data_IF_952205628636
#
_entry.id   IF_952205628636
#
_cell.length_a   1.000
_cell.length_b   1.000
_cell.length_c   1.000
_cell.angle_alpha   90.00
_cell.angle_beta   90.00
_cell.angle_gamma   90.00
#
_symmetry.space_group_name_H-M   'P 1'
#
loop_
_entity.id
_entity.type
_entity.pdbx_description
1 polymer ?
#
# COMPACT_ATOMS: atom_id res chain seq x y z
N UNK A 1 -1.56 -16.48 -19.84
CA UNK A 1 -1.04 -15.20 -19.83
C UNK A 1 -0.09 -14.76 -18.55
N UNK A 2 0.24 -13.92 -18.01
CA UNK A 2 1.08 -13.51 -16.69
C UNK A 2 -0.21 -13.05 -15.98
N UNK A 3 -0.57 -13.40 -14.92
CA UNK A 3 -1.32 -12.85 -13.64
C UNK A 3 -0.92 -11.50 -12.81
N UNK A 4 -1.98 -10.87 -12.34
CA UNK A 4 -1.34 -9.51 -11.50
C UNK A 4 -1.74 -10.32 -10.10
N UNK A 5 -0.43 -9.87 -9.19
CA UNK A 5 -0.27 -10.80 -7.81
C UNK A 5 0.27 -9.51 -6.47
N UNK A 6 -1.17 -9.67 -6.00
CA UNK A 6 -0.58 -8.99 -4.55
C UNK A 6 0.35 -9.80 -3.94
N UNK A 7 1.34 -9.78 -3.06
CA UNK A 7 2.08 -10.28 -1.99
C UNK A 7 2.62 -9.60 -0.89
N UNK A 8 2.12 -9.64 0.27
CA UNK A 8 2.49 -8.94 1.40
C UNK A 8 3.76 -9.11 2.07
N UNK A 9 4.74 -8.00 2.14
CA UNK A 9 6.08 -7.99 2.45
C UNK A 9 6.75 -8.25 3.91
N UNK A 10 5.53 -7.60 4.75
CA UNK A 10 5.85 -7.48 6.00
C UNK A 10 4.77 -7.99 6.99
N UNK A 11 4.37 -7.58 8.16
CA UNK A 11 3.37 -7.74 9.17
C UNK A 11 2.12 -6.60 9.33
N UNK A 12 2.92 -5.72 8.67
CA UNK A 12 1.95 -4.67 8.36
C UNK A 12 1.21 -3.65 7.44
N UNK A 13 2.20 -2.81 6.32
CA UNK A 13 1.31 -2.29 5.14
C UNK A 13 2.56 -2.50 4.10
N UNK A 14 3.15 -3.32 4.25
CA UNK A 14 4.82 -2.77 2.81
C UNK A 14 3.39 -4.21 1.99
N UNK A 15 3.86 -3.96 0.51
CA UNK A 15 3.46 -4.40 -0.54
C UNK A 15 4.49 -4.98 -1.41
N UNK A 16 4.21 -5.81 -2.36
CA UNK A 16 4.59 -6.21 -3.79
C UNK A 16 3.33 -6.46 -4.66
N UNK A 17 3.31 -5.81 -5.92
CA UNK A 17 2.74 -5.97 -7.28
C UNK A 17 4.00 -6.85 -7.90
N UNK A 18 3.20 -7.67 -8.42
CA UNK A 18 3.86 -8.65 -9.37
C UNK A 18 3.06 -8.97 -10.78
N UNK A 19 3.76 -8.82 -11.77
CA UNK A 19 3.45 -8.93 -13.25
C UNK A 19 4.12 -9.14 -14.20
N UNK A 20 4.15 -9.94 -15.17
CA UNK A 20 5.26 -10.33 -16.28
C UNK A 20 6.37 -10.60 -15.78
N UNK A 21 7.14 -11.30 -14.99
CA UNK A 21 8.70 -10.87 -14.64
C UNK A 21 8.88 -9.61 -13.45
N UNK A 22 8.25 -8.55 -13.77
CA UNK A 22 8.45 -7.47 -12.95
C UNK A 22 7.50 -6.88 -11.59
N UNK A 23 8.19 -6.58 -10.48
CA UNK A 23 7.31 -5.79 -9.31
C UNK A 23 7.59 -4.49 -8.95
N UNK A 24 6.63 -3.60 -8.25
CA UNK A 24 6.54 -2.56 -7.41
C UNK A 24 6.45 -2.98 -6.28
N UNK A 25 7.26 -2.30 -5.74
CA UNK A 25 7.18 -2.10 -4.13
C UNK A 25 6.17 -0.82 -3.38
N UNK A 26 5.37 -1.13 -2.93
CA UNK A 26 4.40 -0.15 -2.37
C UNK A 26 5.21 -0.07 -0.96
N UNK A 27 5.75 1.28 -0.02
CA UNK A 27 6.04 1.33 1.02
C UNK A 27 6.85 0.37 2.10
N UNK A 28 7.92 -0.24 1.42
CA UNK A 28 8.27 -1.39 1.71
C UNK A 28 9.21 -0.70 3.15
N UNK A 29 9.33 -2.14 3.47
CA UNK A 29 10.10 -2.34 5.05
C UNK A 29 10.83 -3.33 4.66
N UNK A 30 12.24 -3.44 4.79
CA UNK A 30 12.98 -4.55 4.22
C UNK A 30 14.02 -5.06 5.33
N UNK A 31 14.00 -4.15 6.63
CA UNK A 31 14.66 -4.14 6.96
C UNK A 31 14.46 -4.87 8.58
N UNK A 32 15.37 -5.40 9.32
CA UNK A 32 14.70 -5.60 10.83
C UNK A 32 14.79 -4.56 11.78
N UNK A 33 15.32 -2.92 11.40
CA UNK A 33 14.81 -2.38 12.27
C UNK A 33 13.74 -1.73 12.88
N UNK A 34 13.13 -1.43 14.04
CA UNK A 34 11.77 -1.18 14.24
C UNK A 34 11.32 0.48 13.89
N UNK A 35 10.25 0.71 13.39
CA UNK A 35 9.41 2.08 13.19
C UNK A 35 9.53 2.69 14.62
N UNK A 36 10.09 3.82 14.58
CA UNK A 36 10.35 4.21 16.26
C UNK A 36 9.40 6.05 15.85
N UNK A 37 9.19 6.93 16.88
CA UNK A 37 8.65 8.19 16.27
C UNK A 37 7.04 8.75 17.16
N UNK A 38 5.50 8.52 16.65
CA UNK A 38 4.96 8.76 17.01
C UNK A 38 4.12 7.57 17.49
N UNK A 39 4.25 6.23 16.89
CA UNK A 39 4.62 4.91 17.21
C UNK A 39 5.50 4.15 17.21
N UNK A 40 5.71 3.29 17.91
CA UNK A 40 6.97 2.27 17.88
C UNK A 40 5.99 0.69 17.51
N UNK A 41 6.97 0.32 16.33
CA UNK A 41 6.90 -1.06 16.11
C UNK A 41 7.72 -1.78 14.95
N UNK A 42 7.26 -3.13 15.38
CA UNK A 42 8.61 -4.58 15.59
C UNK A 42 7.86 -5.24 14.57
N UNK A 43 8.95 -6.05 13.96
CA UNK A 43 8.37 -7.23 13.24
C UNK A 43 7.70 -8.05 14.23
N UNK A 44 6.53 -9.22 13.81
CA UNK A 44 6.60 -10.11 15.07
C UNK A 44 6.42 -11.29 14.23
N UNK A 45 5.70 -11.38 12.92
CA UNK A 45 5.54 -12.49 12.02
C UNK A 45 6.43 -13.16 10.87
N UNK A 46 7.09 -11.88 11.00
CA UNK A 46 8.40 -12.49 10.08
C UNK A 46 8.53 -10.88 9.06
N UNK A 47 9.47 -10.80 8.04
CA UNK A 47 9.34 -9.83 6.97
C UNK A 47 10.03 -10.17 5.92
N UNK A 48 9.63 -9.91 4.11
CA UNK A 48 10.78 -10.22 3.28
C UNK A 48 11.74 -8.95 2.93
N UNK A 49 13.05 -9.77 2.97
CA UNK A 49 14.29 -8.62 2.51
C UNK A 49 14.14 -8.87 1.41
N UNK A 50 14.95 -7.95 1.15
CA UNK A 50 15.63 -7.16 -0.46
C UNK A 50 16.42 -8.51 -1.38
N UNK A 51 17.00 -9.77 -0.10
CA UNK A 51 17.52 -11.10 -0.89
C UNK A 51 16.18 -11.63 -0.94
N UNK A 52 15.43 -12.12 -0.22
CA UNK A 52 14.03 -12.39 -0.66
C UNK A 52 13.71 -12.12 -1.74
N UNK A 53 13.53 -10.94 -2.29
CA UNK A 53 12.86 -10.36 -3.64
C UNK A 53 13.96 -10.87 -5.03
N UNK A 54 14.92 -10.77 -4.81
CA UNK A 54 15.69 -10.93 -5.70
C UNK A 54 16.48 -12.35 -6.29
N UNK A 55 15.93 -13.25 -5.01
CA UNK A 55 15.48 -14.73 -5.43
C UNK A 55 14.59 -15.43 -5.80
N UNK A 56 13.94 -14.88 -5.67
CA UNK A 56 12.77 -14.98 -6.46
C UNK A 56 12.87 -14.48 -7.95
N UNK A 57 13.79 -14.06 -8.33
CA UNK A 57 13.88 -13.71 -10.25
C UNK A 57 13.08 -12.18 -10.38
N UNK A 58 12.20 -11.68 -9.42
CA UNK A 58 11.52 -10.27 -9.96
C UNK A 58 12.35 -8.93 -10.03
N UNK A 59 12.35 -8.58 -11.12
CA UNK A 59 13.00 -7.24 -11.70
C UNK A 59 12.13 -6.42 -10.98
N UNK A 60 12.61 -5.25 -10.08
CA UNK A 60 11.90 -4.07 -9.36
C UNK A 60 11.90 -2.67 -10.46
N UNK A 61 10.85 -2.67 -10.78
CA UNK A 61 10.97 -1.40 -11.65
C UNK A 61 10.57 0.10 -11.05
N UNK A 62 10.09 -0.34 -9.62
CA UNK A 62 10.33 1.07 -8.97
C UNK A 62 9.79 0.50 -7.47
N UNK A 63 9.67 1.77 -6.37
CA UNK A 63 9.40 1.68 -5.13
C UNK A 63 7.89 2.98 -5.42
N UNK A 64 7.00 3.08 -4.81
CA UNK A 64 6.06 3.38 -4.95
C UNK A 64 5.59 4.10 -2.99
N UNK A 65 5.50 5.30 -2.75
CA UNK A 65 5.56 6.04 -1.66
C UNK A 65 4.16 6.72 -1.43
N UNK A 66 3.22 6.35 -0.47
CA UNK A 66 2.18 6.45 0.05
C UNK A 66 2.25 8.15 0.68
N UNK A 67 3.33 8.53 1.41
CA UNK A 67 3.51 9.45 2.57
C UNK A 67 4.60 9.28 2.90
N UNK A 68 5.10 10.85 2.99
CA UNK A 68 6.92 10.59 4.13
C UNK A 68 6.85 10.31 5.22
N UNK A 69 5.80 10.08 5.63
CA UNK A 69 5.96 9.26 7.52
C UNK A 69 6.68 8.11 7.53
N UNK A 70 7.72 7.61 8.46
CA UNK A 70 8.68 6.96 8.39
C UNK A 70 8.00 5.41 8.64
N UNK A 71 6.58 5.04 8.76
CA UNK A 71 6.21 4.04 8.49
C UNK A 71 6.08 3.67 6.84
N UNK A 72 6.26 4.72 6.29
CA UNK A 72 5.74 4.55 4.74
C UNK A 72 7.61 4.73 4.00
N UNK A 73 7.78 5.47 4.03
CA UNK A 73 8.90 6.12 3.73
C UNK A 73 10.35 6.25 4.57
N UNK A 74 10.62 4.51 4.59
CA UNK A 74 11.68 4.12 6.00
C UNK A 74 13.28 4.78 4.88
N UNK A 75 14.23 5.35 5.39
CA UNK A 75 15.49 5.86 4.97
C UNK A 75 16.45 4.52 4.84
N UNK A 76 16.53 3.91 5.85
CA UNK A 76 17.22 2.16 6.30
C UNK A 76 16.85 1.25 4.63
N UNK A 77 15.89 1.05 4.10
CA UNK A 77 15.24 0.46 3.51
C UNK A 77 15.35 0.85 2.28
N UNK A 78 15.33 2.66 1.64
CA UNK A 78 15.38 3.14 0.74
C UNK A 78 17.17 3.32 0.08
N UNK A 79 18.08 3.34 1.17
CA UNK A 79 19.33 2.94 1.11
C UNK A 79 19.43 1.88 0.74
N UNK A 80 18.88 0.32 0.56
CA UNK A 80 19.24 -0.55 0.09
C UNK A 80 18.90 -0.52 -1.77
N UNK A 81 17.78 0.29 -1.89
CA UNK A 81 17.30 0.59 -2.89
C UNK A 81 17.57 1.63 -4.09
N UNK A 82 18.67 2.20 -3.82
CA UNK A 82 19.27 3.52 -3.83
C UNK A 82 19.04 3.48 -5.33
N UNK A 83 19.49 2.29 -6.14
CA UNK A 83 19.28 2.15 -7.67
C UNK A 83 18.23 1.76 -8.31
N UNK A 84 16.91 1.79 -7.25
CA UNK A 84 15.33 1.93 -8.05
C UNK A 84 15.21 3.12 -8.20
N UNK A 85 14.00 3.64 -9.11
CA UNK A 85 13.24 4.53 -9.25
C UNK A 85 12.17 4.64 -8.03
N UNK A 86 12.13 5.72 -7.44
CA UNK A 86 11.14 6.24 -6.44
C UNK A 86 10.35 7.10 -6.63
N UNK A 87 9.01 6.55 -6.69
CA UNK A 87 7.89 7.45 -6.75
C UNK A 87 7.09 8.05 -5.84
N UNK A 88 6.76 9.21 -5.32
CA UNK A 88 5.71 9.34 -4.15
C UNK A 88 5.28 11.18 -4.35
N UNK A 89 4.39 11.27 -2.84
CA UNK A 89 3.99 12.90 -2.89
C UNK A 89 5.82 13.83 -2.48
N UNK A 90 5.82 14.98 -2.73
CA UNK A 90 7.15 15.73 -2.75
C UNK A 90 7.39 15.58 -1.63
N UNK A 91 7.11 15.17 -0.21
CA UNK A 91 7.84 14.84 0.79
C UNK A 91 8.62 13.77 0.84
N UNK A 92 7.95 13.17 0.25
CA UNK A 92 8.46 11.51 0.12
C UNK A 92 9.57 11.15 -0.71
N UNK A 93 9.36 11.74 -2.17
CA UNK A 93 10.74 11.66 -3.22
C UNK A 93 11.51 12.68 -2.54
N UNK A 94 11.58 13.72 -1.29
CA UNK A 94 12.97 14.37 -0.80
C UNK A 94 13.04 13.58 0.36
N UNK A 95 12.67 12.58 1.23
CA UNK A 95 13.23 12.00 1.62
C UNK A 95 13.44 10.38 1.11
N UNK A 96 13.26 9.93 0.07
CA UNK A 96 14.17 9.17 -0.62
C UNK A 96 15.49 9.89 -1.39
N UNK A 97 15.41 10.66 -1.42
CA UNK A 97 16.43 11.56 -2.25
C UNK A 97 17.78 11.84 -1.11
N UNK A 98 17.37 12.19 0.08
CA UNK A 98 18.36 12.44 1.09
C UNK A 98 18.42 10.99 1.46
N UNK A 99 18.14 9.49 1.78
CA UNK A 99 18.50 8.65 1.85
C UNK A 99 19.31 8.36 0.87
N UNK A 100 19.66 8.91 -0.36
CA UNK A 100 20.60 8.19 -1.25
C UNK A 100 19.94 8.29 -2.66
N UNK A 101 18.99 7.75 -2.92
CA UNK A 101 18.44 7.11 -4.20
C UNK A 101 18.36 8.25 -5.27
N UNK A 102 19.23 7.34 -6.26
CA UNK A 102 19.55 8.17 -7.48
C UNK A 102 18.77 9.19 -8.02
N UNK A 103 17.29 7.83 -8.33
CA UNK A 103 16.25 8.58 -9.17
C UNK A 103 15.02 8.54 -8.23
N UNK A 104 14.38 9.85 -8.26
CA UNK A 104 13.28 9.95 -7.53
C UNK A 104 12.50 11.09 -8.17
N UNK A 105 11.17 10.78 -8.07
CA UNK A 105 9.95 11.80 -8.99
C UNK A 105 8.61 12.32 -7.95
N UNK A 106 8.71 13.31 -7.70
CA UNK A 106 7.34 13.72 -6.42
C UNK A 106 6.28 13.65 -8.27
N UNK A 107 5.39 12.85 -7.51
CA UNK A 107 4.19 12.80 -8.17
C UNK A 107 3.01 13.40 -7.40
N UNK A 108 1.71 13.46 -7.95
CA UNK A 108 0.51 14.01 -7.71
C UNK A 108 -0.92 13.23 -8.14
N UNK A 109 -2.17 13.14 -7.59
CA UNK A 109 -3.22 12.72 -7.37
C UNK A 109 -3.68 13.00 -9.36
N UNK A 110 -3.59 11.90 -9.93
CA UNK A 110 -4.25 12.31 -11.15
C UNK A 110 -2.91 11.65 -12.36
N UNK A 111 -1.66 12.05 -11.76
CA UNK A 111 -0.68 11.08 -12.93
C UNK A 111 -0.86 10.04 -13.27
N UNK A 112 -0.18 9.55 -14.56
CA UNK A 112 -0.60 8.03 -14.85
C UNK A 112 0.95 7.95 -14.93
N UNK A 113 1.67 6.53 -15.25
CA UNK A 113 2.47 6.20 -15.30
C UNK A 113 2.80 4.95 -15.76
N UNK A 114 3.55 3.93 -16.10
CA UNK A 114 3.28 2.78 -17.07
C UNK A 114 5.05 2.41 -16.73
N UNK A 115 5.30 1.13 -16.24
CA UNK A 115 6.58 -0.30 -16.60
C UNK A 115 6.28 -1.05 -17.22
N UNK A 116 7.51 -1.32 -18.51
CA UNK A 116 7.38 -2.52 -18.96
C UNK A 116 7.56 -3.62 -18.45
N UNK A 117 6.93 -4.52 -18.55
CA UNK A 117 7.44 -5.68 -18.02
C UNK A 117 8.39 -6.37 -18.95
N UNK A 118 9.19 -7.51 -17.93
CA UNK A 118 10.43 -8.61 -18.96
C UNK A 118 9.65 -9.41 -19.78
N UNK A 119 9.00 -10.01 -18.88
CA UNK A 119 7.96 -11.31 -19.88
C UNK A 119 6.83 -10.59 -20.90
N UNK A 120 6.74 -9.41 -21.27
CA UNK A 120 5.58 -8.60 -22.30
C UNK A 120 4.53 -8.08 -21.41
N UNK A 121 3.90 -6.98 -21.83
CA UNK A 121 2.99 -6.43 -21.15
C UNK A 121 3.31 -5.31 -20.17
N UNK A 122 2.42 -4.38 -19.49
CA UNK A 122 2.84 -3.42 -18.49
C UNK A 122 2.46 -3.30 -17.41
N UNK A 123 2.90 -3.08 -16.40
CA UNK A 123 2.50 -2.21 -15.09
C UNK A 123 2.14 -1.03 -15.29
N UNK A 124 0.14 -0.33 -15.01
CA UNK A 124 0.26 1.17 -15.46
C UNK A 124 -0.22 1.60 -13.87
N UNK A 125 0.13 2.70 -13.69
CA UNK A 125 -0.07 3.30 -12.19
C UNK A 125 -0.34 4.29 -12.35
N UNK A 126 -1.73 4.35 -11.72
CA UNK A 126 -2.59 5.81 -11.62
C UNK A 126 -2.52 6.34 -10.25
N UNK A 127 -2.28 7.41 -10.06
CA UNK A 127 -1.90 8.00 -8.68
C UNK A 127 -3.11 8.67 -8.40
N UNK A 128 -4.03 7.93 -7.04
CA UNK A 128 -5.40 8.20 -6.66
C UNK A 128 -5.13 9.70 -5.62
N UNK A 129 -6.14 10.47 -5.24
CA UNK A 129 -5.84 11.25 -3.92
C UNK A 129 -6.82 10.29 -2.68
N UNK A 130 -5.94 10.70 -1.74
CA UNK A 130 -6.56 10.10 -0.51
C UNK A 130 -8.17 11.31 0.46
N UNK A 131 -8.35 10.79 1.11
CA UNK A 131 -9.15 12.03 2.15
C UNK A 131 -8.41 13.18 2.78
N UNK A 132 -9.31 13.98 3.06
CA UNK A 132 -8.85 14.79 4.43
C UNK A 132 -8.62 14.22 5.34
N UNK A 133 -7.99 14.85 6.29
CA UNK A 133 -6.72 15.80 6.40
C UNK A 133 -5.62 14.89 5.59
N UNK A 134 -5.11 14.33 5.33
CA UNK A 134 -3.97 13.58 4.76
C UNK A 134 -3.69 13.20 3.62
N UNK A 135 -4.61 13.64 2.99
CA UNK A 135 -4.84 14.15 1.22
C UNK A 135 -4.17 15.49 0.87
N UNK A 136 -3.37 15.84 1.59
CA UNK A 136 -2.64 17.14 1.80
C UNK A 136 -1.06 16.36 1.83
N UNK A 137 -0.79 15.27 2.40
CA UNK A 137 0.38 14.20 2.00
C UNK A 137 0.61 13.48 1.99
N UNK A 138 0.07 12.86 1.19
CA UNK A 138 -0.93 11.24 1.16
C UNK A 138 -1.10 11.27 0.33
N UNK A 139 -1.21 10.08 -1.15
CA UNK A 139 -1.56 9.37 -2.00
C UNK A 139 -1.70 7.93 -1.57
N UNK A 140 -3.10 7.42 -2.82
CA UNK A 140 -3.20 6.25 -3.16
C UNK A 140 -2.49 5.69 -4.34
N UNK A 141 -2.50 4.42 -4.46
CA UNK A 141 -2.52 4.07 -5.97
C UNK A 141 -3.64 3.04 -6.48
N UNK A 142 -3.63 3.05 -8.01
CA UNK A 142 -4.67 2.01 -8.44
C UNK A 142 -3.30 1.45 -9.54
N UNK A 143 -3.27 0.50 -9.53
CA UNK A 143 -2.06 -1.09 -10.65
C UNK A 143 -2.75 -1.72 -11.25
N UNK A 144 -2.67 -1.67 -12.44
CA UNK A 144 -3.24 -2.40 -13.21
C UNK A 144 -2.31 -3.30 -13.96
N UNK A 145 -2.69 -4.70 -14.04
CA UNK A 145 -1.41 -5.52 -15.21
C UNK A 145 -2.28 -5.77 -16.40
N UNK A 146 -1.48 -5.10 -17.89
CA UNK A 146 -1.85 -4.70 -18.61
C UNK A 146 -1.14 -5.39 -19.94
N UNK A 147 -2.31 -6.99 -20.15
CA UNK A 147 -0.90 -7.56 -20.85
C UNK A 147 -0.83 -6.99 -22.83
N UNK A 148 0.13 -7.85 -23.36
CA UNK A 148 0.63 -7.81 -24.49
C UNK A 148 -0.13 -7.14 -25.23
N UNK A 149 -1.53 -7.91 -25.20
CA UNK A 149 -2.80 -7.18 -26.06
C UNK A 149 -3.42 -6.13 -25.93
N UNK A 150 -3.11 -5.77 -24.52
CA UNK A 150 -3.75 -4.34 -24.27
C UNK A 150 -4.99 -5.14 -23.35
N UNK A 151 -5.68 -5.93 -23.10
CA UNK A 151 -6.41 -6.62 -22.28
C UNK A 151 -5.63 -6.39 -20.76
N UNK A 152 -6.68 -5.97 -19.58
CA UNK A 152 -6.03 -6.06 -18.48
C UNK A 152 -6.57 -7.40 -17.73
N UNK A 153 -5.01 -7.48 -17.09
CA UNK A 153 -5.09 -8.80 -16.13
C UNK A 153 -5.35 -8.92 -14.64
N UNK A 154 -5.88 -7.35 -14.35
CA UNK A 154 -6.74 -7.06 -13.11
C UNK A 154 -6.18 -6.18 -12.53
N UNK A 155 -6.61 -5.16 -11.23
CA UNK A 155 -6.38 -3.83 -10.72
C UNK A 155 -6.55 -4.07 -9.59
N UNK A 156 -5.50 -3.65 -8.76
CA UNK A 156 -5.24 -3.57 -7.58
C UNK A 156 -5.24 -1.87 -6.94
N UNK A 157 -6.07 -1.90 -6.30
CA UNK A 157 -6.34 -0.47 -5.27
C UNK A 157 -5.57 -0.39 -3.87
N UNK A 158 -4.51 0.47 -3.66
CA UNK A 158 -3.57 0.71 -2.52
C UNK A 158 -4.34 1.94 -2.06
N UNK A 159 -5.03 1.71 -1.08
CA UNK A 159 -5.39 3.21 -0.29
C UNK A 159 -4.96 2.85 1.07
N UNK A 160 -4.01 3.37 1.93
CA UNK A 160 -4.14 2.70 3.28
C UNK A 160 -4.33 3.77 4.41
N UNK A 161 -4.78 4.87 4.24
CA UNK A 161 -5.16 6.20 5.16
C UNK A 161 -6.94 6.38 4.78
N UNK A 162 -7.59 7.15 4.26
CA UNK A 162 -8.52 7.48 3.84
C UNK A 162 -9.55 7.33 2.54
N UNK A 163 -9.57 6.28 2.24
CA UNK A 163 -11.00 6.46 0.99
C UNK A 163 -11.71 7.34 0.75
N UNK A 164 -11.53 7.58 -0.46
CA UNK A 164 -12.48 8.38 -0.72
C UNK A 164 -13.95 7.90 -1.28
N UNK A 165 -15.23 8.45 -0.93
CA UNK A 165 -16.41 7.74 -2.23
C UNK A 165 -16.52 8.19 -3.68
N UNK A 166 -15.76 9.53 -3.99
CA UNK A 166 -15.70 10.08 -5.37
C UNK A 166 -14.42 9.21 -6.39
N UNK A 167 -13.69 9.08 -5.01
CA UNK A 167 -12.34 8.17 -6.31
C UNK A 167 -12.46 7.17 -6.09
N UNK A 168 -13.49 6.12 -5.15
CA UNK A 168 -14.02 4.80 -5.21
C UNK A 168 -14.87 4.56 -6.15
N UNK A 169 -15.91 5.00 -6.83
CA UNK A 169 -16.36 5.02 -7.65
C UNK A 169 -15.89 5.36 -9.00
N UNK A 170 -15.03 6.08 -9.38
CA UNK A 170 -14.66 6.62 -10.50
C UNK A 170 -13.22 5.55 -10.88
N UNK A 171 -12.81 4.58 -10.23
CA UNK A 171 -11.89 3.52 -10.41
C UNK A 171 -12.80 2.09 -10.22
N UNK A 172 -14.17 2.02 -10.31
CA UNK A 172 -14.23 0.98 -10.35
C UNK A 172 -14.45 0.28 -11.70
N UNK A 173 -14.49 -1.27 -11.95
CA UNK A 173 -14.25 -1.93 -10.87
C UNK A 173 -13.43 -2.22 -10.35
N UNK A 174 -12.97 -2.99 -9.16
CA UNK A 174 -11.22 -3.23 -8.67
C UNK A 174 -11.56 -4.81 -8.15
N UNK A 175 -10.59 -5.62 -8.62
CA UNK A 175 -10.48 -6.84 -8.12
C UNK A 175 -9.84 -6.85 -6.15
N UNK A 176 -8.82 -5.80 -6.42
CA UNK A 176 -8.33 -6.38 -4.85
C UNK A 176 -7.73 -4.77 -4.16
N UNK A 177 -9.20 -4.51 -3.05
CA UNK A 177 -8.58 -3.27 -2.58
C UNK A 177 -7.97 -3.38 -1.37
N UNK A 178 -6.68 -2.95 -1.05
CA UNK A 178 -6.11 -2.90 -0.18
C UNK A 178 -6.13 -1.60 0.72
N UNK A 179 -7.21 -1.79 1.91
CA UNK A 179 -7.78 -0.83 2.47
C UNK A 179 -7.34 -1.12 4.05
N UNK A 180 -7.75 0.28 4.86
CA UNK A 180 -7.28 0.15 5.98
C UNK A 180 -8.57 -0.72 6.64
N UNK A 181 -8.47 -1.18 7.65
CA UNK A 181 -9.68 -1.79 8.54
C UNK A 181 -9.66 -1.75 9.72
N UNK A 182 -9.27 -0.86 10.53
CA UNK A 182 -9.11 -0.07 11.42
C UNK A 182 -8.88 1.41 11.63
N UNK A 183 -9.72 2.29 12.35
CA UNK A 183 -9.59 3.60 12.43
C UNK A 183 -8.47 3.91 13.54
N UNK A 184 -7.68 4.64 13.10
CA UNK A 184 -6.62 5.52 13.91
C UNK A 184 -6.77 7.11 13.96
N UNK A 185 -6.77 8.06 15.30
CA UNK A 185 -6.58 8.99 15.34
C UNK A 185 -6.02 10.13 15.96
N UNK A 186 -5.00 10.17 15.18
CA UNK A 186 -3.92 10.64 16.41
C UNK A 186 -4.37 12.62 16.62
N UNK A 187 -4.47 12.42 17.97
CA UNK A 187 -5.38 13.20 18.61
C UNK A 187 -6.51 13.51 18.31
N UNK A 188 -6.82 14.51 17.52
CA UNK A 188 -8.40 14.79 16.80
C UNK A 188 -8.35 14.62 15.53
N UNK A 189 -6.91 13.87 14.81
CA UNK A 189 -6.96 13.72 13.44
C UNK A 189 -7.07 12.49 13.25
N UNK A 190 -7.74 12.52 12.11
CA UNK A 190 -8.57 10.84 11.54
C UNK A 190 -7.46 10.62 10.79
N UNK A 191 -6.70 9.51 11.22
CA UNK A 191 -5.44 9.09 9.94
C UNK A 191 -5.62 8.02 9.23
N UNK A 192 -6.09 6.99 9.41
CA UNK A 192 -7.05 5.74 8.84
C UNK A 192 -8.46 5.69 8.91
N UNK A 193 -9.51 5.38 8.01
CA UNK A 193 -10.20 5.34 8.12
C UNK A 193 -11.19 3.62 8.48
N UNK A 194 -12.02 3.93 9.12
CA UNK A 194 -12.99 3.03 9.99
C UNK A 194 -13.71 2.26 9.06
N UNK A 195 -14.43 1.14 9.53
CA UNK A 195 -15.16 0.13 9.05
C UNK A 195 -16.42 1.00 7.97
N UNK A 196 -16.94 1.86 8.61
CA UNK A 196 -18.14 2.62 7.81
C UNK A 196 -17.66 3.37 6.89
N UNK A 197 -16.82 3.66 6.89
CA UNK A 197 -15.60 4.62 5.39
C UNK A 197 -14.98 3.78 4.55
N UNK A 198 -14.97 2.72 4.84
CA UNK A 198 -14.22 1.32 4.16
C UNK A 198 -15.23 0.36 3.46
N UNK A 199 -15.93 0.38 4.59
CA UNK A 199 -17.15 -0.89 3.73
C UNK A 199 -18.05 0.17 2.18
N UNK A 200 -18.03 1.34 2.77
CA UNK A 200 -18.70 2.47 1.70
C UNK A 200 -17.95 2.42 0.00
N UNK A 201 -16.44 2.88 0.39
CA UNK A 201 -15.42 2.76 -0.40
C UNK A 201 -15.55 1.64 -1.15
N UNK A 202 -15.50 0.11 -0.76
CA UNK A 202 -15.23 -1.01 -1.50
C UNK A 202 -16.29 -1.36 -2.01
N UNK A 203 -17.87 -0.78 -1.68
CA UNK A 203 -19.25 -0.93 -2.52
C UNK A 203 -18.86 -0.16 -3.71
N UNK A 204 -18.66 0.95 -3.50
CA UNK A 204 -18.52 1.82 -4.85
C UNK A 204 -17.46 2.03 -5.84
N UNK A 205 -15.57 0.73 -5.05
CA UNK A 205 -15.11 0.33 -6.16
C UNK A 205 -15.64 -0.92 -6.65
N UNK A 206 -16.50 -1.47 -6.21
CA UNK A 206 -17.04 -2.74 -7.01
C UNK A 206 -15.94 -3.69 -6.59
N UNK A 207 -14.81 -3.42 -5.40
CA UNK A 207 -14.33 -4.49 -5.02
C UNK A 207 -14.63 -5.52 -4.62
N UNK A 208 -13.67 -6.63 -5.45
CA UNK A 208 -14.08 -8.19 -5.45
C UNK A 208 -13.45 -8.77 -3.66
N UNK A 209 -12.14 -8.12 -3.76
CA UNK A 209 -11.72 -8.46 -2.32
C UNK A 209 -11.18 -7.15 -1.57
N UNK A 210 -11.13 -7.17 -0.61
CA UNK A 210 -10.74 -6.50 0.55
C UNK A 210 -9.55 -6.92 1.38
N UNK A 211 -8.17 -6.53 1.28
CA UNK A 211 -6.84 -6.82 2.09
C UNK A 211 -7.19 -5.53 2.70
N UNK A 212 -6.86 -6.42 4.66
CA UNK A 212 -6.66 -5.49 5.56
C UNK A 212 -4.93 -5.03 5.36
N UNK A 213 -4.94 -3.65 5.53
CA UNK A 213 -3.84 -2.95 5.58
C UNK A 213 -3.68 -2.29 7.07
N UNK A 214 -2.28 -1.75 7.37
CA UNK A 214 -1.92 -1.05 8.75
C UNK A 214 -2.40 -1.53 9.69
N UNK A 215 -2.63 -3.25 9.69
CA UNK A 215 -3.38 -3.92 11.07
C UNK A 215 -2.76 -3.80 12.21
N UNK A 216 -3.46 -3.88 13.08
CA UNK A 216 -2.83 -3.60 14.92
C UNK A 216 -2.11 -2.75 15.03
N UNK A 217 -2.32 -1.80 14.84
CA UNK A 217 -0.96 -0.54 14.92
C UNK A 217 -1.03 -0.31 16.78
N UNK A 218 -1.88 -0.74 17.74
CA UNK A 218 -1.48 -0.53 18.96
C UNK A 218 -0.64 -1.81 19.41
N UNK A 219 -0.12 -2.76 18.81
CA UNK A 219 0.45 -4.12 19.41
C UNK A 219 1.94 -3.52 20.18
N UNK A 220 2.06 -2.81 19.42
CA UNK A 220 3.61 -2.05 20.09
C UNK A 220 3.80 -0.48 20.79
N UNK A 221 2.31 -0.11 20.91
CA UNK A 221 2.19 1.58 21.47
C UNK A 221 2.43 1.34 22.76
N UNK A 222 3.12 1.93 23.61
CA UNK A 222 3.27 2.26 24.71
C UNK A 222 1.94 3.27 25.05
N UNK A 223 1.59 2.98 26.87
CA UNK A 223 0.31 3.49 27.41
C UNK A 223 -0.03 4.69 26.90
N UNK A 224 1.06 6.07 26.99
CA UNK A 224 0.97 7.15 26.26
C UNK A 224 0.32 6.92 24.82
N UNK A 225 0.81 6.71 23.99
CA UNK A 225 0.61 6.44 22.75
C UNK A 225 -1.00 5.46 22.55
N UNK A 226 -1.47 4.76 23.11
CA UNK A 226 -2.66 4.61 23.08
C UNK A 226 -3.39 5.21 23.56
N UNK A 227 -3.65 6.65 24.49
CA UNK A 227 -4.40 7.38 24.48
C UNK A 227 -3.87 8.78 23.62
N UNK A 228 -2.82 8.80 23.03
CA UNK A 228 -3.17 9.73 21.58
C UNK A 228 -3.59 9.24 20.41
N UNK A 229 -3.35 8.03 20.36
CA UNK A 229 -3.81 7.34 18.98
C UNK A 229 -5.10 6.15 19.70
N UNK A 230 -6.36 6.60 19.68
CA UNK A 230 -7.55 5.62 19.18
C UNK A 230 -7.85 4.86 18.59
N UNK A 231 -7.74 3.46 18.89
CA UNK A 231 -7.77 2.81 17.89
C UNK A 231 -9.43 1.96 17.58
N UNK A 232 -9.87 1.65 16.67
CA UNK A 232 -11.19 1.14 16.40
C UNK A 232 -11.61 0.37 15.50
N UNK A 233 -12.20 -0.85 15.45
CA UNK A 233 -12.62 -1.56 14.73
C UNK A 233 -11.76 -2.41 14.15
N UNK A 234 -11.79 -3.05 12.83
CA UNK A 234 -10.66 -4.68 12.47
C UNK A 234 -11.30 -5.05 11.09
N UNK A 235 -10.64 -5.91 10.91
CA UNK A 235 -11.18 -6.36 9.68
C UNK A 235 -11.65 -7.35 9.74
N UNK A 236 -12.19 -8.01 11.13
CA UNK A 236 -13.47 -8.60 11.64
C UNK A 236 -14.88 -7.66 11.64
N UNK A 237 -14.74 -6.68 11.52
CA UNK A 237 -15.55 -5.69 11.37
C UNK A 237 -16.01 -5.21 10.04
N UNK A 238 -15.11 -5.23 9.51
CA UNK A 238 -15.20 -4.89 7.84
C UNK A 238 -15.69 -6.10 7.24
N UNK A 239 -15.83 -7.67 7.39
CA UNK A 239 -15.98 -8.88 6.94
C UNK A 239 -17.49 -8.90 7.58
N UNK A 240 -17.50 -8.42 8.52
CA UNK A 240 -19.30 -8.44 8.55
C UNK A 240 -20.08 -7.27 8.04
N UNK A 241 -19.31 -6.13 7.53
CA UNK A 241 -20.29 -5.15 7.07
C UNK A 241 -20.29 -5.41 5.45
N UNK A 242 -19.44 -6.10 5.15
CA UNK A 242 -18.82 -6.47 3.94
C UNK A 242 -20.19 -8.31 3.05
N UNK A 243 -20.46 -8.68 3.99
CA UNK A 243 -20.67 -10.00 3.99
C UNK A 243 -21.78 -10.43 2.45
N UNK A 244 -21.58 -10.94 1.78
CA UNK A 244 -22.15 -11.18 0.51
C UNK A 244 -22.18 -10.08 -0.94
N UNK A 245 -21.11 -9.02 0.12
CA UNK A 245 -20.24 -8.49 -1.55
C UNK A 245 -18.96 -7.92 -1.83
N UNK A 246 -18.24 -8.66 -0.76
CA UNK A 246 -16.74 -8.87 -1.09
C UNK A 246 -16.22 -9.49 -0.18
N UNK A 247 -15.27 -10.84 -0.23
CA UNK A 247 -14.08 -11.14 0.50
C UNK A 247 -12.89 -10.22 1.21
N UNK A 248 -13.51 -10.32 2.46
CA UNK A 248 -12.47 -9.88 3.12
C UNK A 248 -10.87 -10.88 3.85
N UNK A 249 -9.44 -10.35 3.63
CA UNK A 249 -8.75 -11.00 4.05
C UNK A 249 -7.64 -10.46 4.53
N UNK A 250 -7.16 -10.56 5.51
CA UNK A 250 -5.88 -10.57 6.42
C UNK A 250 -4.54 -11.40 6.02
N UNK A 251 -3.49 -11.03 5.13
CA UNK A 251 -2.56 -11.74 4.67
C UNK A 251 -1.81 -11.93 5.54
N UNK A 252 -0.83 -13.08 5.84
CA UNK A 252 0.28 -12.89 6.83
C UNK A 252 1.48 -12.65 5.85
N UNK A 253 2.84 -12.21 6.27
CA UNK A 253 4.01 -12.12 5.40
C UNK A 253 4.71 -13.07 4.36
N UNK A 254 4.56 -12.64 2.93
CA UNK A 254 4.54 -13.73 2.08
C UNK A 254 3.77 -14.20 1.49
N UNK A 255 2.16 -14.18 1.92
CA UNK A 255 1.45 -14.43 1.35
C UNK A 255 0.75 -13.55 -0.06
N UNK A 256 0.23 -14.53 -1.09
CA UNK A 256 -0.15 -14.03 -2.25
C UNK A 256 -1.42 -14.18 -2.53
N UNK A 257 -1.48 -13.14 -3.30
CA UNK A 257 -3.15 -12.78 -3.70
C UNK A 257 -3.15 -12.65 -5.38
N UNK A 258 -4.16 -13.58 -6.19
CA UNK A 258 -4.13 -12.99 -7.32
C UNK A 258 -5.69 -12.39 -8.14
N UNK A 259 -5.24 -11.24 -8.42
CA UNK A 259 -6.13 -9.96 -8.97
C UNK A 259 -7.25 -10.29 -9.85
#
# INVERSE_FOLDING_TARGET
MPELTLRRLDDYQSWQILFGGTCILIDPWLTPEPITGSFDRQHTAGFTTLADIHADGCEIAAVLLCTSVNDHARPKTLQLLANTSVYGPTKAAAVARKAGCASTHAITPGATFTFACRDGGNLRVTVTRTGLPLGIIAVGYIIEGVNPDGSSAGRIWIEPHQPTPRVAKSIAPIDIGVLPCQSVTAVVMPVNAGTRVVARAARLARARTIVATATDPRRDMNRWQRLLYPVRGGAADVRAAMAGTSTVVEMAPRAELLA
#
